data_IF_913417851724
#
_entry.id   IF_913417851724
#
_cell.length_a   1.000
_cell.length_b   1.000
_cell.length_c   1.000
_cell.angle_alpha   90.00
_cell.angle_beta   90.00
_cell.angle_gamma   90.00
#
_symmetry.space_group_name_H-M   'P 1'
#
loop_
_entity.id
_entity.type
_entity.pdbx_description
1 polymer ?
#
# COMPACT_ATOMS: atom_id res chain seq x y z
N UNK A 1 -6.84 -3.97 29.43
CA UNK A 1 -5.38 -4.80 29.86
C UNK A 1 -5.04 -6.18 29.48
N UNK A 2 -6.03 -6.82 29.85
CA UNK A 2 -5.83 -8.28 29.80
C UNK A 2 -6.15 -9.23 28.75
N UNK A 3 -6.04 -8.75 27.87
CA UNK A 3 -6.57 -9.20 26.64
C UNK A 3 -5.52 -9.04 25.01
N UNK A 4 -4.38 -8.57 25.45
CA UNK A 4 -3.32 -8.51 24.59
C UNK A 4 -1.75 -9.02 25.26
N UNK A 5 -1.58 -10.14 24.27
CA UNK A 5 -0.60 -10.18 24.62
C UNK A 5 0.87 -10.50 23.28
N UNK A 6 1.68 -9.59 23.51
CA UNK A 6 2.44 -9.83 21.84
C UNK A 6 3.37 -10.90 22.16
N UNK A 7 3.71 -11.18 20.75
CA UNK A 7 4.76 -12.47 20.63
C UNK A 7 5.60 -11.63 19.51
N UNK A 8 6.58 -11.65 19.76
CA UNK A 8 7.77 -11.27 18.49
C UNK A 8 8.66 -12.35 18.39
N UNK A 9 8.54 -12.73 17.25
CA UNK A 9 9.64 -14.49 16.66
C UNK A 9 10.69 -13.82 16.73
N UNK A 10 10.98 -12.77 16.40
CA UNK A 10 12.85 -12.29 16.81
C UNK A 10 13.21 -12.54 17.96
N UNK A 11 12.94 -11.89 18.75
CA UNK A 11 13.18 -12.34 20.58
C UNK A 11 13.37 -14.11 20.23
N UNK A 12 12.65 -14.50 19.94
CA UNK A 12 12.82 -15.50 19.90
C UNK A 12 13.55 -16.81 19.14
N UNK A 13 14.40 -16.10 18.21
CA UNK A 13 14.62 -16.69 16.66
C UNK A 13 15.69 -15.97 16.56
N UNK A 14 16.93 -15.76 17.25
CA UNK A 14 17.93 -14.66 16.78
C UNK A 14 18.25 -13.97 15.04
N UNK A 15 18.48 -15.79 14.28
CA UNK A 15 19.08 -15.61 13.44
C UNK A 15 17.66 -15.70 12.29
N UNK A 16 16.78 -15.18 12.59
CA UNK A 16 15.53 -14.27 11.58
C UNK A 16 15.69 -13.44 11.65
N UNK A 17 16.22 -12.15 12.41
CA UNK A 17 16.50 -10.53 12.49
C UNK A 17 17.11 -10.35 11.32
N UNK A 18 17.84 -11.01 10.49
CA UNK A 18 18.63 -10.63 9.11
C UNK A 18 17.54 -10.79 7.79
N UNK A 19 16.45 -11.39 8.62
CA UNK A 19 15.53 -11.85 7.44
C UNK A 19 14.48 -11.50 7.00
N UNK A 20 13.77 -10.36 6.61
CA UNK A 20 12.39 -10.09 6.42
C UNK A 20 11.79 -10.95 5.79
N UNK A 21 11.04 -11.96 7.06
CA UNK A 21 9.65 -13.12 6.12
C UNK A 21 8.17 -12.30 5.69
N UNK A 22 7.70 -12.83 4.87
CA UNK A 22 6.59 -12.61 5.32
C UNK A 22 5.52 -13.39 5.91
N UNK A 23 4.47 -13.60 5.99
CA UNK A 23 3.05 -14.32 6.79
C UNK A 23 3.25 -16.01 6.36
N UNK A 24 4.03 -16.34 5.62
CA UNK A 24 4.15 -17.67 5.04
C UNK A 24 5.15 -18.26 6.09
N UNK A 25 6.13 -17.67 6.19
CA UNK A 25 7.04 -18.06 7.16
C UNK A 25 6.67 -18.35 8.43
N UNK A 26 6.27 -17.03 8.94
CA UNK A 26 5.61 -17.41 10.50
C UNK A 26 4.83 -18.23 10.87
N UNK A 27 3.42 -18.58 9.55
CA UNK A 27 2.93 -19.55 9.98
C UNK A 27 3.37 -21.11 9.90
N UNK A 28 4.67 -21.18 9.02
CA UNK A 28 5.68 -22.27 9.06
C UNK A 28 6.78 -22.26 10.12
N UNK A 29 6.41 -21.01 10.91
CA UNK A 29 7.61 -21.42 12.08
C UNK A 29 6.33 -22.18 13.19
N UNK A 30 7.52 -23.11 13.70
CA UNK A 30 7.04 -24.18 14.79
C UNK A 30 6.98 -23.71 16.23
N UNK A 31 8.15 -22.52 16.86
CA UNK A 31 7.41 -21.19 17.77
C UNK A 31 6.39 -20.99 17.68
N UNK A 32 5.83 -20.15 16.91
CA UNK A 32 4.66 -19.35 16.58
C UNK A 32 3.57 -20.79 16.44
N UNK A 33 3.36 -21.54 16.00
CA UNK A 33 2.46 -22.50 16.04
C UNK A 33 2.48 -23.22 17.69
N UNK A 34 3.27 -23.30 18.45
CA UNK A 34 3.27 -23.94 19.89
C UNK A 34 2.57 -22.44 20.21
N UNK A 35 2.98 -21.10 20.21
CA UNK A 35 2.42 -19.88 20.74
C UNK A 35 1.31 -20.40 20.69
N UNK A 36 0.38 -20.10 19.10
CA UNK A 36 -0.83 -20.27 19.16
C UNK A 36 -1.35 -21.47 19.77
N UNK A 37 -1.29 -22.58 19.85
CA UNK A 37 -1.49 -23.56 20.44
C UNK A 37 -1.78 -23.43 22.20
N UNK A 38 -0.54 -22.41 22.45
CA UNK A 38 -0.72 -22.42 23.91
C UNK A 38 -2.30 -21.79 24.49
N UNK A 39 -2.56 -20.79 23.29
CA UNK A 39 -3.43 -20.08 23.62
C UNK A 39 -4.95 -20.89 24.20
N UNK A 40 -5.46 -20.51 25.29
CA UNK A 40 -6.62 -21.41 26.09
C UNK A 40 -8.28 -21.33 25.69
N UNK A 41 -8.59 -20.25 24.64
CA UNK A 41 -9.28 -20.85 23.47
C UNK A 41 -8.78 -20.27 22.17
N UNK A 42 -9.09 -21.57 21.55
CA UNK A 42 -8.61 -21.84 20.14
C UNK A 42 -8.49 -20.61 19.15
N UNK A 43 -7.43 -19.63 18.91
CA UNK A 43 -7.65 -18.44 18.17
C UNK A 43 -7.69 -18.44 16.80
N UNK A 44 -8.53 -17.46 16.17
CA UNK A 44 -8.79 -17.43 15.20
C UNK A 44 -7.71 -16.34 14.22
N UNK A 45 -6.92 -16.67 13.43
CA UNK A 45 -5.77 -16.02 12.97
C UNK A 45 -6.44 -14.92 11.80
N UNK A 46 -6.03 -13.83 12.15
CA UNK A 46 -6.34 -12.87 10.81
C UNK A 46 -5.07 -12.07 10.00
N UNK A 47 -4.86 -11.73 9.09
CA UNK A 47 -3.76 -11.52 7.80
C UNK A 47 -4.37 -10.56 7.01
N UNK A 48 -3.33 -9.58 6.80
CA UNK A 48 -3.32 -8.06 5.53
C UNK A 48 -4.05 -9.17 4.81
N UNK A 49 -3.37 -9.59 3.61
CA UNK A 49 -4.19 -10.89 2.50
C UNK A 49 -4.19 -12.46 2.94
N UNK A 50 -4.90 -13.11 2.48
CA UNK A 50 -4.81 -14.42 2.45
C UNK A 50 -4.87 -14.63 1.13
N UNK A 51 -3.69 -15.60 0.91
CA UNK A 51 -3.22 -16.30 -0.35
C UNK A 51 -3.36 -17.92 -0.49
N UNK A 52 -3.85 -18.37 -1.80
CA UNK A 52 -3.70 -19.52 -1.70
C UNK A 52 -3.37 -20.54 -0.96
N UNK A 53 -1.51 -20.22 -0.93
CA UNK A 53 -0.63 -20.88 0.19
C UNK A 53 -1.37 -21.06 1.56
N UNK A 54 -1.20 -19.86 1.83
CA UNK A 54 -1.79 -19.18 3.53
C UNK A 54 -2.48 -20.32 4.00
N UNK A 55 -3.83 -20.25 3.18
CA UNK A 55 -5.12 -20.89 3.29
C UNK A 55 -4.68 -22.19 2.94
N UNK A 56 -3.67 -22.88 2.46
CA UNK A 56 -3.56 -23.93 2.10
C UNK A 56 -2.50 -24.29 3.47
N UNK A 57 -1.95 -23.70 4.01
CA UNK A 57 -1.10 -24.27 4.75
C UNK A 57 -1.62 -23.89 6.43
N UNK A 58 -2.99 -23.15 6.50
CA UNK A 58 -3.66 -22.74 7.61
C UNK A 58 -4.39 -24.30 7.55
N UNK A 59 -5.02 -24.77 6.67
CA UNK A 59 -5.50 -25.75 6.64
C UNK A 59 -4.93 -27.04 6.90
N UNK A 60 -3.65 -27.66 6.55
CA UNK A 60 -2.96 -28.29 7.04
C UNK A 60 -2.73 -28.42 8.51
N UNK A 61 -2.34 -27.18 9.06
CA UNK A 61 -2.10 -26.83 10.71
C UNK A 61 -3.64 -27.16 11.29
N UNK A 62 -4.74 -27.02 10.89
CA UNK A 62 -6.00 -27.24 11.40
C UNK A 62 -5.93 -25.84 12.35
N UNK A 63 -5.38 -24.49 12.02
CA UNK A 63 -5.51 -23.29 12.31
C UNK A 63 -6.81 -22.47 11.65
N UNK A 64 -7.91 -22.23 12.52
CA UNK A 64 -9.05 -21.22 12.45
C UNK A 64 -8.79 -19.75 11.95
N UNK A 65 -8.77 -19.06 10.80
CA UNK A 65 -8.99 -17.89 10.51
C UNK A 65 -10.26 -16.87 10.24
N UNK A 66 -9.48 -15.78 10.05
CA UNK A 66 -10.78 -14.39 9.73
C UNK A 66 -9.91 -14.31 8.30
N UNK A 67 -10.61 -14.62 7.42
CA UNK A 67 -10.13 -13.75 5.82
C UNK A 67 -11.33 -14.87 4.84
N UNK A 68 -11.33 -14.80 3.68
CA UNK A 68 -11.66 -14.92 2.70
C UNK A 68 -10.59 -15.90 1.81
N UNK A 69 -11.46 -16.99 1.15
CA UNK A 69 -10.60 -18.12 0.59
C UNK A 69 -10.80 -17.64 -0.85
N UNK A 70 -9.44 -17.32 -1.57
CA UNK A 70 -8.68 -17.05 -2.76
C UNK A 70 -9.91 -16.97 -4.16
N UNK A 71 -10.69 -17.90 -3.87
CA UNK A 71 -11.75 -18.62 -4.86
C UNK A 71 -12.98 -17.75 -4.77
N UNK A 72 -13.17 -16.75 -4.13
CA UNK A 72 -14.24 -15.88 -3.90
C UNK A 72 -14.38 -14.72 -4.39
N UNK A 73 -12.59 -14.18 -4.98
CA UNK A 73 -12.40 -13.02 -5.07
C UNK A 73 -11.43 -12.95 -6.67
N UNK A 74 -11.25 -14.15 -7.29
CA UNK A 74 -10.41 -14.71 -8.03
C UNK A 74 -10.86 -13.54 -9.36
N UNK A 75 -12.06 -13.38 -9.45
CA UNK A 75 -12.38 -12.67 -10.48
C UNK A 75 -12.16 -10.74 -10.44
N UNK A 76 -11.58 -10.27 -8.91
CA UNK A 76 -11.18 -9.39 -8.99
C UNK A 76 -9.79 -9.03 -8.95
N UNK A 77 -8.78 -9.68 -8.69
CA UNK A 77 -7.92 -10.12 -8.23
C UNK A 77 -6.94 -9.33 -9.26
N UNK A 78 -7.24 -9.98 -10.59
CA UNK A 78 -6.19 -9.74 -11.89
C UNK A 78 -6.65 -8.06 -12.66
N UNK A 79 -6.30 -7.60 -12.77
CA UNK A 79 -6.24 -6.19 -13.25
C UNK A 79 -7.44 -6.44 -15.01
N UNK A 80 -7.16 -7.04 -15.61
CA UNK A 80 -7.73 -7.98 -16.78
C UNK A 80 -9.48 -8.10 -16.68
N UNK A 81 -9.39 -8.93 -15.69
CA UNK A 81 -10.75 -9.92 -15.13
C UNK A 81 -11.32 -8.80 -14.72
N UNK A 82 -11.06 -8.14 -13.02
CA UNK A 82 -11.58 -6.32 -12.78
C UNK A 82 -11.58 -5.93 -13.82
N UNK A 83 -11.47 -5.57 -14.68
CA UNK A 83 -11.77 -4.26 -15.69
C UNK A 83 -13.00 -5.14 -16.60
N UNK A 84 -13.25 -6.49 -16.61
CA UNK A 84 -14.19 -6.85 -17.43
C UNK A 84 -15.50 -6.66 -16.81
N UNK A 85 -15.07 -7.39 -15.54
CA UNK A 85 -16.58 -7.27 -14.48
C UNK A 85 -16.94 -6.21 -14.33
N UNK A 86 -16.14 -4.48 -13.95
CA UNK A 86 -16.70 -3.43 -13.72
C UNK A 86 -17.35 -3.21 -15.38
N UNK A 87 -17.14 -3.41 -16.70
CA UNK A 87 -17.42 -3.30 -17.72
C UNK A 87 -19.36 -4.35 -17.97
N UNK A 88 -18.84 -5.78 -17.23
CA UNK A 88 -20.20 -6.49 -17.41
C UNK A 88 -21.37 -5.54 -16.24
N UNK A 89 -20.93 -4.83 -15.22
CA UNK A 89 -22.07 -4.55 -14.35
C UNK A 89 -22.34 -2.95 -14.98
N UNK A 90 -21.57 -2.78 -15.96
CA UNK A 90 -22.15 -1.37 -16.76
C UNK A 90 -21.83 -0.01 -16.11
N UNK A 91 -20.35 -0.18 -15.21
CA UNK A 91 -19.80 0.63 -14.17
C UNK A 91 -18.66 1.60 -15.12
N UNK A 92 -18.52 2.72 -14.49
CA UNK A 92 -17.44 3.08 -15.46
C UNK A 92 -15.88 2.49 -15.56
N UNK A 93 -15.71 2.32 -16.32
CA UNK A 93 -14.04 1.62 -16.88
C UNK A 93 -13.34 2.55 -17.67
N UNK A 94 -11.78 2.79 -17.63
CA UNK A 94 -11.36 3.08 -18.59
C UNK A 94 -11.44 2.48 -19.86
N UNK A 95 -11.18 2.88 -20.90
CA UNK A 95 -10.88 2.46 -22.03
C UNK A 95 -9.84 1.62 -22.02
N UNK A 96 -9.50 -0.16 -22.46
CA UNK A 96 -8.48 -0.75 -22.40
C UNK A 96 -8.00 -1.44 -23.50
N UNK A 97 -7.42 -1.66 -24.23
CA UNK A 97 -6.68 -3.13 -25.02
C UNK A 97 -6.19 -3.72 -24.13
N UNK A 98 -6.30 -4.79 -24.48
CA UNK A 98 -5.83 -6.38 -24.08
C UNK A 98 -5.11 -7.05 -25.05
N UNK A 99 -3.68 -7.31 -25.15
CA UNK A 99 -3.32 -7.69 -26.12
C UNK A 99 -2.23 -9.00 -25.65
N UNK A 100 -1.89 -9.74 -26.16
CA UNK A 100 -1.57 -11.25 -26.22
C UNK A 100 0.59 -10.91 -25.98
N UNK A 101 0.90 -10.63 -25.66
CA UNK A 101 2.58 -10.50 -25.33
C UNK A 101 3.43 -10.16 -26.52
N UNK A 102 2.99 -11.36 -27.18
CA UNK A 102 3.56 -11.12 -28.48
C UNK A 102 2.97 -10.05 -29.92
N UNK A 103 1.87 -10.19 -29.52
CA UNK A 103 1.02 -9.16 -30.73
C UNK A 103 1.71 -7.89 -29.98
N UNK A 104 1.79 -7.62 -28.48
CA UNK A 104 2.34 -5.97 -28.32
C UNK A 104 3.85 -5.59 -28.94
N UNK A 105 4.64 -7.02 -28.47
CA UNK A 105 6.03 -6.79 -29.03
C UNK A 105 6.01 -6.89 -30.73
N UNK A 106 5.01 -7.02 -31.43
CA UNK A 106 5.15 -6.86 -32.78
C UNK A 106 3.95 -5.23 -32.79
N UNK A 107 3.65 -4.77 -32.21
CA UNK A 107 3.10 -3.55 -32.33
C UNK A 107 4.29 -2.18 -32.31
N UNK A 108 3.66 -1.21 -33.04
CA UNK A 108 4.19 -0.02 -33.38
C UNK A 108 3.89 1.32 -32.19
N UNK A 109 4.67 2.28 -31.60
CA UNK A 109 4.21 3.09 -30.94
C UNK A 109 2.80 4.07 -31.40
N UNK A 110 3.00 4.44 -32.90
CA UNK A 110 1.77 5.17 -33.63
C UNK A 110 0.64 4.37 -33.94
N UNK A 111 0.77 3.08 -34.01
CA UNK A 111 -0.55 2.02 -33.51
C UNK A 111 -1.07 2.09 -32.44
N UNK A 112 -0.20 1.40 -31.46
CA UNK A 112 -0.78 2.31 -29.84
C UNK A 112 -1.68 3.33 -29.56
N UNK A 113 -0.47 4.78 -30.33
CA UNK A 113 -1.15 5.98 -30.05
C UNK A 113 -2.64 6.17 -30.63
N UNK A 114 -2.36 5.65 -31.82
CA UNK A 114 -4.27 5.88 -32.32
C UNK A 114 -5.25 5.08 -31.82
N UNK A 115 -4.78 3.45 -30.89
CA UNK A 115 -5.93 3.16 -30.09
C UNK A 115 -6.22 3.20 -29.26
N UNK A 116 -5.37 4.09 -28.13
CA UNK A 116 -5.40 3.91 -26.81
C UNK A 116 -5.33 5.76 -26.16
N UNK A 117 -4.85 6.55 -27.19
CA UNK A 117 -4.20 8.00 -26.94
C UNK A 117 -2.99 8.22 -26.77
N UNK A 118 -2.94 9.55 -27.20
CA UNK A 118 -1.47 10.21 -27.33
C UNK A 118 -0.50 10.03 -26.17
N UNK A 119 -0.79 9.73 -24.93
CA UNK A 119 -0.05 9.38 -23.89
C UNK A 119 -0.72 8.02 -23.30
N UNK A 120 -0.19 6.67 -22.90
CA UNK A 120 -0.67 5.98 -22.44
C UNK A 120 -0.14 4.73 -21.40
N UNK A 121 -0.73 4.42 -20.62
CA UNK A 121 -0.03 3.50 -19.57
C UNK A 121 0.06 2.22 -20.00
N UNK A 122 1.35 1.03 -19.96
CA UNK A 122 1.41 -0.01 -20.22
C UNK A 122 1.17 -0.74 -19.19
N UNK A 123 1.12 -1.78 -18.63
CA UNK A 123 0.82 -2.92 -17.26
C UNK A 123 0.49 -4.35 -17.77
N UNK A 124 1.70 -5.37 -17.39
CA UNK A 124 1.29 -6.94 -17.17
C UNK A 124 -0.16 -7.18 -16.67
N UNK A 125 -0.87 -7.83 -17.25
CA UNK A 125 -2.50 -8.43 -17.65
C UNK A 125 -2.67 -9.20 -16.56
N UNK A 126 -1.55 -9.95 -16.29
CA UNK A 126 -1.96 -11.41 -16.00
C UNK A 126 -1.48 -12.27 -14.54
N UNK A 127 -0.43 -10.71 -14.36
CA UNK A 127 0.34 -10.60 -12.98
C UNK A 127 0.24 -10.11 -12.08
N UNK A 128 0.17 -10.83 -10.20
CA UNK A 128 0.05 -10.27 -9.39
C UNK A 128 1.42 -9.28 -9.20
N UNK A 129 1.63 -8.05 -9.77
CA UNK A 129 2.61 -6.99 -9.64
C UNK A 129 2.42 -6.01 -8.32
N UNK A 130 2.90 -5.93 -6.90
CA UNK A 130 2.55 -4.85 -6.12
C UNK A 130 3.47 -3.92 -6.27
N UNK A 131 2.89 -2.95 -6.03
CA UNK A 131 4.14 -1.65 -5.77
C UNK A 131 3.96 -0.98 -7.13
N UNK A 132 2.84 -1.34 -8.53
CA UNK A 132 3.38 -0.78 -9.60
C UNK A 132 4.44 -0.83 -10.34
N UNK A 133 4.96 -2.39 -9.68
CA UNK A 133 6.17 -2.84 -10.95
C UNK A 133 5.52 -3.71 -11.80
N UNK A 134 6.07 -3.23 -13.09
CA UNK A 134 4.99 -3.55 -14.58
C UNK A 134 3.97 -2.56 -14.89
N UNK A 135 4.09 -1.76 -14.39
CA UNK A 135 3.56 -0.29 -14.62
C UNK A 135 4.69 0.58 -15.44
N UNK A 136 4.13 0.80 -17.10
CA UNK A 136 5.24 2.18 -17.43
C UNK A 136 3.89 3.29 -18.18
N UNK A 137 4.43 4.18 -17.96
CA UNK A 137 3.99 5.49 -18.51
C UNK A 137 4.73 5.65 -19.83
N UNK A 138 3.83 5.61 -20.58
CA UNK A 138 4.08 6.27 -22.31
C UNK A 138 3.21 7.94 -22.52
N UNK A 139 4.26 8.61 -22.17
CA UNK A 139 4.74 10.11 -22.74
C UNK A 139 5.53 10.19 -24.33
N UNK A 140 5.95 9.34 -24.57
CA UNK A 140 7.09 9.55 -25.75
C UNK A 140 7.41 8.25 -26.38
N UNK A 141 8.11 8.32 -27.38
CA UNK A 141 8.67 6.94 -28.19
C UNK A 141 9.47 6.24 -27.34
N UNK A 142 10.28 7.01 -26.89
CA UNK A 142 11.51 6.91 -26.18
C UNK A 142 11.22 5.65 -24.76
N UNK A 143 9.94 6.32 -24.38
CA UNK A 143 9.31 5.76 -23.11
C UNK A 143 8.53 3.78 -23.96
N UNK A 144 8.21 4.32 -24.72
CA UNK A 144 7.59 3.24 -25.18
C UNK A 144 8.89 1.94 -25.76
N UNK A 145 9.77 2.53 -26.26
CA UNK A 145 11.08 2.15 -26.47
C UNK A 145 11.73 1.07 -25.40
N UNK A 146 11.69 1.78 -24.49
CA UNK A 146 12.50 1.03 -23.30
C UNK A 146 11.24 0.26 -22.53
N UNK A 147 10.22 0.45 -22.59
CA UNK A 147 8.83 -0.31 -22.17
C UNK A 147 9.07 -1.63 -22.76
N UNK A 148 9.39 -1.32 -24.15
CA UNK A 148 8.93 -2.40 -25.48
C UNK A 148 10.50 -3.20 -25.02
N UNK A 149 11.85 -2.85 -24.84
CA UNK A 149 12.72 -3.65 -24.36
C UNK A 149 12.93 -4.50 -23.04
N UNK A 150 11.79 -4.27 -21.94
CA UNK A 150 11.76 -4.56 -21.06
C UNK A 150 10.93 -5.96 -20.82
N UNK A 151 9.94 -5.64 -21.58
CA UNK A 151 8.80 -6.51 -21.63
C UNK A 151 9.12 -7.96 -22.73
N UNK A 152 10.41 -7.42 -23.78
CA UNK A 152 10.86 -8.08 -24.59
C UNK A 152 11.71 -9.09 -23.85
N UNK A 153 12.45 -9.09 -22.66
CA UNK A 153 13.36 -9.77 -21.84
C UNK A 153 12.18 -10.68 -20.53
N UNK A 154 11.57 -10.30 -20.32
CA UNK A 154 10.25 -10.32 -19.05
C UNK A 154 9.22 -11.89 -19.66
N UNK A 155 9.59 -13.09 -19.50
CA UNK A 155 8.94 -14.10 -20.28
C UNK A 155 7.99 -14.54 -19.07
N UNK A 156 7.46 -13.73 -17.82
CA UNK A 156 6.92 -13.99 -16.77
C UNK A 156 5.53 -14.14 -16.72
N UNK A 157 4.97 -13.30 -17.93
CA UNK A 157 3.76 -12.77 -18.25
C UNK A 157 2.87 -13.09 -19.76
N UNK A 158 1.92 -13.74 -20.10
CA UNK A 158 1.39 -13.87 -21.35
C UNK A 158 0.51 -12.51 -21.99
N UNK A 159 0.13 -11.68 -21.07
CA UNK A 159 -0.96 -10.63 -21.29
C UNK A 159 -0.66 -9.07 -21.03
N UNK A 160 -0.65 -7.94 -21.79
CA UNK A 160 -0.55 -6.59 -21.56
C UNK A 160 -1.56 -6.26 -21.62
N UNK A 161 -1.87 -5.21 -20.83
CA UNK A 161 -3.24 -3.91 -21.13
C UNK A 161 -2.61 -2.59 -21.16
N UNK A 162 -3.38 -2.25 -22.59
CA UNK A 162 -2.81 -0.88 -22.45
C UNK A 162 -4.13 0.55 -22.36
N UNK A 163 -3.86 1.10 -21.85
CA UNK A 163 -4.51 2.21 -20.78
C UNK A 163 -4.31 3.47 -21.52
N UNK A 164 -5.33 4.70 -21.92
CA UNK A 164 -5.09 6.04 -22.20
C UNK A 164 -5.05 6.35 -20.47
N UNK A 165 -3.60 7.43 -20.60
CA UNK A 165 -3.34 8.17 -19.46
C UNK A 165 -4.13 8.89 -19.18
N UNK A 166 -4.55 9.22 -17.61
CA UNK A 166 -5.94 10.12 -17.30
C UNK A 166 -4.74 10.32 -16.16
N UNK A 167 -4.71 12.52 -16.97
CA UNK A 167 -4.41 13.16 -16.13
C UNK A 167 -5.09 13.70 -15.22
N UNK A 168 -4.97 13.39 -13.83
CA UNK A 168 -6.07 13.97 -12.50
C UNK A 168 -5.04 13.21 -11.39
N UNK A 169 -6.14 12.63 -10.40
CA UNK A 169 -6.35 12.30 -9.35
C UNK A 169 -6.23 10.56 -9.38
N UNK A 170 -4.99 9.90 -8.33
CA UNK A 170 -5.29 8.94 -8.22
C UNK A 170 -6.38 8.81 -7.01
N UNK A 171 -7.37 7.99 -6.52
CA UNK A 171 -7.94 7.68 -5.49
C UNK A 171 -8.20 6.28 -5.06
N UNK A 172 -8.93 6.25 -4.00
CA UNK A 172 -9.41 4.71 -3.43
C UNK A 172 -10.42 4.84 -2.74
N UNK A 173 -11.11 4.16 -2.20
CA UNK A 173 -12.42 3.93 -1.12
C UNK A 173 -12.82 2.30 -0.91
N UNK A 174 -12.29 2.03 -0.04
CA UNK A 174 -12.81 0.99 1.30
C UNK A 174 -14.06 0.65 0.81
N UNK A 175 -13.96 -0.47 1.29
CA UNK A 175 -15.89 -1.05 0.94
C UNK A 175 -15.58 -2.45 1.78
N UNK A 176 -17.07 -2.70 2.28
CA UNK A 176 -16.92 -3.58 3.71
C UNK A 176 -18.01 -4.58 3.30
N UNK A 177 -18.27 -5.45 2.58
CA UNK A 177 -19.33 -6.90 2.34
C UNK A 177 -19.76 -7.66 3.68
N UNK A 178 -21.28 -6.90 3.89
CA UNK A 178 -21.92 -7.77 5.22
C UNK A 178 -22.81 -8.16 4.30
N UNK A 179 -23.50 -9.44 5.27
CA UNK A 179 -24.69 -10.04 4.79
C UNK A 179 -25.98 -9.07 4.34
N UNK A 180 -26.52 -7.93 5.21
CA UNK A 180 -27.39 -7.02 4.49
C UNK A 180 -27.14 -6.22 3.28
N UNK A 181 -25.74 -5.91 2.80
CA UNK A 181 -24.91 -5.05 1.72
C UNK A 181 -23.79 -4.77 1.75
N UNK A 182 -23.37 -3.52 1.28
CA UNK A 182 -22.00 -3.25 1.17
C UNK A 182 -21.70 -1.55 1.60
N UNK A 183 -21.15 -1.80 2.80
CA UNK A 183 -20.40 -0.41 3.77
C UNK A 183 -20.10 0.06 2.82
N UNK A 184 -19.27 1.43 3.25
CA UNK A 184 -18.44 2.21 2.06
C UNK A 184 -17.97 3.53 2.63
N UNK A 185 -16.61 3.46 2.69
CA UNK A 185 -15.88 4.42 3.36
C UNK A 185 -16.23 5.99 2.35
N UNK A 186 -15.23 7.09 2.76
CA UNK A 186 -15.19 7.93 1.57
C UNK A 186 -14.16 7.87 0.44
N UNK A 187 -14.19 8.75 -0.84
CA UNK A 187 -13.23 8.39 -1.41
C UNK A 187 -12.36 9.68 -0.86
N UNK A 188 -10.83 8.92 -0.95
CA UNK A 188 -9.95 8.96 -0.30
C UNK A 188 -8.61 9.29 -1.46
N UNK A 189 -8.00 10.60 -1.41
CA UNK A 189 -6.68 10.73 -2.05
C UNK A 189 -5.48 9.79 -2.17
N UNK A 190 -4.66 9.28 -3.31
CA UNK A 190 -3.47 8.62 -2.74
C UNK A 190 -2.47 9.34 -3.40
N UNK A 191 -1.23 9.30 -2.59
CA UNK A 191 -0.24 9.82 -2.81
C UNK A 191 0.51 9.15 -3.37
N UNK A 192 1.11 9.65 -4.52
CA UNK A 192 1.67 9.40 -5.40
C UNK A 192 3.35 9.96 -6.19
N UNK A 193 4.64 9.13 -5.82
CA UNK A 193 5.38 9.28 -6.80
C UNK A 193 5.63 10.90 -5.90
N UNK A 194 5.55 11.19 -4.53
CA UNK A 194 6.33 12.29 -3.81
C UNK A 194 7.32 12.21 -3.93
N UNK A 195 8.23 13.16 -4.26
CA UNK A 195 9.44 13.64 -4.71
C UNK A 195 10.12 13.46 -3.31
N UNK A 196 9.49 13.91 -2.36
CA UNK A 196 10.41 14.40 -0.70
C UNK A 196 10.59 12.98 -0.22
N UNK A 197 9.33 11.86 -0.68
CA UNK A 197 9.48 10.71 -0.31
C UNK A 197 10.55 9.63 -1.27
N UNK A 198 10.60 9.82 -2.01
CA UNK A 198 11.55 9.52 -3.10
C UNK A 198 13.31 9.30 -2.77
N UNK A 199 13.68 9.92 -2.16
CA UNK A 199 14.77 10.87 -1.80
C UNK A 199 15.52 10.55 -2.73
N UNK A 200 15.74 10.61 -3.93
CA UNK A 200 16.26 11.07 -5.44
C UNK A 200 16.50 10.13 -5.93
N UNK A 201 15.62 8.66 -5.82
CA UNK A 201 15.40 7.61 -6.71
C UNK A 201 14.27 7.53 -7.47
N UNK A 202 14.53 7.20 -8.63
CA UNK A 202 13.91 7.52 -9.83
C UNK A 202 12.19 6.29 -9.08
N UNK A 203 11.16 6.91 -9.56
CA UNK A 203 10.24 5.57 -9.09
C UNK A 203 9.07 6.03 -10.12
N UNK A 204 7.97 5.22 -10.66
CA UNK A 204 6.62 5.36 -11.84
C UNK A 204 5.41 4.67 -10.67
N UNK A 205 4.31 5.66 -10.32
CA UNK A 205 3.72 5.28 -10.06
C UNK A 205 3.67 4.30 -8.44
N UNK A 206 4.40 4.88 -7.20
CA UNK A 206 5.14 4.49 -6.52
C UNK A 206 3.95 4.74 -5.68
N UNK A 207 2.95 3.95 -4.52
CA UNK A 207 2.36 4.74 -3.54
C UNK A 207 2.89 4.63 -2.27
N UNK A 208 2.95 6.40 -2.08
CA UNK A 208 3.43 6.87 -0.50
C UNK A 208 2.14 7.21 0.73
N UNK A 209 1.29 7.04 0.21
CA UNK A 209 -0.09 6.86 1.34
C UNK A 209 -1.19 7.86 1.09
N UNK A 210 -1.91 8.59 1.77
CA UNK A 210 -3.53 8.60 1.83
C UNK A 210 -3.56 10.04 2.13
N UNK A 211 -4.09 10.80 1.97
CA UNK A 211 -5.19 11.88 3.02
C UNK A 211 -6.67 11.80 2.16
N UNK A 212 -7.11 12.09 3.23
CA UNK A 212 -8.79 11.99 3.56
C UNK A 212 -9.44 13.59 3.53
N UNK A 213 -8.66 14.52 3.93
CA UNK A 213 -9.01 15.46 4.15
C UNK A 213 -8.90 16.68 2.70
N UNK A 214 -8.07 16.06 2.04
CA UNK A 214 -7.86 16.42 0.77
C UNK A 214 -9.01 16.28 -0.70
N UNK A 215 -9.90 17.07 -0.82
CA UNK A 215 -10.96 16.89 -2.20
C UNK A 215 -11.03 18.09 -3.51
N UNK A 216 -10.51 17.23 -4.53
CA UNK A 216 -10.28 18.10 -5.59
C UNK A 216 -11.34 17.27 -6.61
N UNK A 217 -12.73 16.80 -6.07
CA UNK A 217 -13.45 16.24 -7.23
C UNK A 217 -14.82 16.57 -6.76
N UNK A 218 -15.36 16.44 -7.86
CA UNK A 218 -17.23 16.48 -8.07
C UNK A 218 -17.25 15.82 -6.90
N UNK A 219 -18.58 16.02 -6.12
CA UNK A 219 -19.66 15.17 -5.65
C UNK A 219 -20.63 14.33 -6.35
N UNK A 220 -20.89 14.39 -7.66
CA UNK A 220 -20.63 13.21 -8.95
C UNK A 220 -20.03 12.23 -8.77
N UNK A 221 -18.59 12.55 -9.01
CA UNK A 221 -17.46 11.98 -8.74
C UNK A 221 -17.74 10.36 -7.82
N UNK A 222 -17.84 11.24 -6.77
CA UNK A 222 -17.92 10.62 -5.41
C UNK A 222 -18.43 9.10 -5.60
N UNK A 223 -19.85 9.75 -5.39
CA UNK A 223 -21.07 9.18 -5.92
C UNK A 223 -21.07 8.24 -6.54
N UNK A 224 -20.65 8.36 -8.00
CA UNK A 224 -19.78 7.09 -8.84
C UNK A 224 -18.98 6.24 -8.52
N UNK A 225 -18.23 6.85 -7.67
CA UNK A 225 -17.36 6.12 -6.83
C UNK A 225 -17.94 4.45 -6.19
N UNK A 226 -18.22 5.78 -5.29
CA UNK A 226 -19.43 4.86 -4.20
C UNK A 226 -20.13 3.74 -4.85
N UNK A 227 -21.40 4.23 -5.96
CA UNK A 227 -22.37 3.15 -6.84
C UNK A 227 -21.16 2.04 -7.81
N UNK A 228 -20.18 2.53 -7.71
CA UNK A 228 -19.04 1.41 -7.74
C UNK A 228 -18.74 0.30 -6.73
N UNK A 229 -18.22 0.80 -5.84
CA UNK A 229 -17.86 -0.10 -4.81
C UNK A 229 -19.04 -0.95 -4.15
N UNK A 230 -20.38 -0.37 -4.35
CA UNK A 230 -21.74 -1.42 -3.65
C UNK A 230 -21.59 -2.06 -4.70
N UNK A 231 -21.93 -1.64 -5.55
CA UNK A 231 -22.00 -3.21 -7.30
C UNK A 231 -20.95 -4.34 -7.28
N UNK A 232 -20.00 -3.69 -7.29
CA UNK A 232 -18.76 -4.90 -6.87
C UNK A 232 -18.47 -4.96 -5.51
N UNK A 233 -18.92 -4.75 -4.17
CA UNK A 233 -19.26 -5.63 -3.09
C UNK A 233 -20.62 -6.46 -3.05
N UNK A 234 -21.51 -6.07 -3.84
CA UNK A 234 -22.94 -6.81 -4.05
C UNK A 234 -22.58 -8.39 -4.68
N UNK A 235 -21.57 -8.03 -6.40
CA UNK A 235 -21.05 -9.07 -6.86
C UNK A 235 -20.08 -10.12 -5.58
N UNK A 236 -19.00 -9.91 -4.91
CA UNK A 236 -18.35 -10.14 -4.36
C UNK A 236 -19.28 -11.27 -3.12
N UNK A 237 -19.87 -10.37 -2.65
CA UNK A 237 -21.25 -11.18 -1.52
C UNK A 237 -21.94 -12.28 -2.80
N UNK A 238 -22.18 -12.03 -3.77
CA UNK A 238 -22.26 -13.47 -4.23
C UNK A 238 -21.88 -14.43 -4.73
N UNK A 239 -20.20 -14.19 -4.43
CA UNK A 239 -19.55 -15.07 -4.85
C UNK A 239 -19.03 -15.76 -3.12
N UNK A 240 -19.55 -15.72 -1.89
CA UNK A 240 -19.34 -15.73 -0.74
C UNK A 240 -18.35 -14.75 -0.22
N UNK A 241 -17.95 -13.89 -0.66
CA UNK A 241 -16.48 -13.28 -0.17
C UNK A 241 -17.70 -12.57 0.89
N UNK A 242 -16.93 -11.87 2.47
CA UNK A 242 -17.32 -11.35 3.88
C UNK A 242 -15.98 -10.02 4.17
N UNK A 243 -16.47 -8.81 4.12
CA UNK A 243 -15.61 -8.10 5.02
C UNK A 243 -14.96 -7.09 3.94
N UNK A 244 -13.95 -6.85 4.46
CA UNK A 244 -13.10 -5.60 3.98
C UNK A 244 -12.10 -5.78 2.49
N UNK A 245 -12.22 -4.61 1.85
CA UNK A 245 -12.03 -4.54 0.26
C UNK A 245 -11.91 -3.56 -0.28
N UNK A 246 -10.90 -2.90 -0.88
CA UNK A 246 -10.60 -1.84 -1.61
C UNK A 246 -10.79 -1.65 -2.71
N UNK A 247 -11.12 -0.73 -3.76
CA UNK A 247 -11.09 -0.21 -5.20
C UNK A 247 -10.07 0.81 -5.12
N UNK A 248 -9.45 0.69 -5.87
CA UNK A 248 -8.23 2.35 -6.84
C UNK A 248 -9.28 2.33 -7.94
N UNK A 249 -9.17 3.97 -8.01
CA UNK A 249 -9.77 5.00 -9.18
C UNK A 249 -8.79 5.55 -9.61
N UNK A 250 -9.14 6.52 -10.75
CA UNK A 250 -8.41 7.28 -11.19
C UNK A 250 -9.32 8.36 -11.76
N UNK A 251 -9.23 9.10 -10.97
CA UNK A 251 -10.44 10.79 -11.48
C UNK A 251 -9.71 11.72 -12.27
N UNK A 252 -10.19 11.69 -13.68
CA UNK A 252 -10.40 12.77 -14.85
C UNK A 252 -10.13 14.14 -14.40
N UNK A 253 -9.23 15.10 -14.27
CA UNK A 253 -9.64 16.48 -14.31
C UNK A 253 -10.54 17.31 -15.35
N UNK A 254 -9.82 16.36 -16.69
CA UNK A 254 -10.67 17.21 -17.77
C UNK A 254 -12.14 16.90 -17.85
N UNK A 255 -12.20 15.90 -17.70
CA UNK A 255 -13.69 15.45 -18.21
C UNK A 255 -14.32 15.17 -16.80
N UNK A 256 -14.02 15.53 -15.66
CA UNK A 256 -14.88 15.49 -14.12
C UNK A 256 -15.32 13.88 -14.03
N UNK A 257 -14.93 12.72 -14.80
CA UNK A 257 -15.18 11.49 -14.94
C UNK A 257 -14.06 10.62 -13.85
N UNK A 258 -14.83 9.48 -13.48
CA UNK A 258 -14.11 8.77 -12.41
C UNK A 258 -13.85 7.20 -12.55
N UNK A 259 -13.24 6.21 -13.24
CA UNK A 259 -13.14 5.09 -13.49
C UNK A 259 -12.36 4.28 -12.46
N UNK A 260 -12.88 3.18 -12.21
CA UNK A 260 -12.49 2.06 -11.92
C UNK A 260 -11.16 1.54 -12.13
N UNK A 261 -9.74 1.29 -11.34
CA UNK A 261 -8.57 0.58 -11.85
C UNK A 261 -8.23 -0.74 -10.89
N UNK A 262 -8.63 -0.94 -10.15
CA UNK A 262 -8.01 -2.25 -9.36
C UNK A 262 -8.68 -2.44 -8.15
N UNK A 263 -8.95 -3.78 -8.21
CA UNK A 263 -10.20 -4.47 -7.03
C UNK A 263 -8.84 -4.51 -5.71
N UNK A 264 -8.78 -4.38 -4.47
CA UNK A 264 -8.31 -5.04 -3.63
C UNK A 264 -8.87 -5.90 -2.85
N UNK A 265 -9.22 -7.12 -2.90
CA UNK A 265 -9.72 -7.64 -1.95
C UNK A 265 -9.15 -8.20 -0.40
N UNK A 266 -8.63 -7.49 -0.04
CA UNK A 266 -7.82 -7.37 1.00
C UNK A 266 -7.91 -5.72 2.44
N UNK A 267 -7.39 -6.25 3.17
CA UNK A 267 -7.08 -4.77 3.81
C UNK A 267 -5.86 -3.87 2.95
N UNK A 268 -6.23 -2.64 3.22
CA UNK A 268 -5.33 -1.63 2.30
C UNK A 268 -4.40 -0.96 3.42
N UNK A 269 -3.20 0.06 2.43
CA UNK A 269 -2.41 0.70 2.62
C UNK A 269 -2.73 1.91 3.61
N UNK A 270 -4.34 2.43 3.24
CA UNK A 270 -4.91 3.30 4.12
C UNK A 270 -5.67 2.88 4.98
N UNK A 271 -6.15 1.29 5.54
CA UNK A 271 -6.85 1.12 6.66
C UNK A 271 -6.95 1.65 7.92
N UNK A 272 -5.16 1.61 8.51
CA UNK A 272 -5.09 2.54 9.52
C UNK A 272 -5.23 3.84 10.00
N UNK A 273 -5.34 4.38 8.50
CA UNK A 273 -5.30 5.71 8.55
C UNK A 273 -6.94 6.05 8.90
N UNK A 274 -7.74 5.53 8.20
CA UNK A 274 -9.23 5.56 8.17
C UNK A 274 -9.88 5.05 9.38
N UNK A 275 -9.26 3.72 10.28
CA UNK A 275 -9.57 3.38 11.09
C UNK A 275 -8.88 4.84 12.53
N UNK A 276 -8.29 5.31 12.69
CA UNK A 276 -7.81 6.39 13.47
C UNK A 276 -8.82 7.42 13.02
N UNK A 277 -8.97 7.72 12.28
CA UNK A 277 -9.97 8.79 11.78
C UNK A 277 -11.36 8.31 12.07
N UNK A 278 -11.65 7.34 12.05
CA UNK A 278 -13.15 7.08 12.62
C UNK A 278 -13.21 6.95 14.01
N UNK A 279 -12.07 6.49 14.65
CA UNK A 279 -12.05 6.51 16.26
C UNK A 279 -12.05 7.95 16.75
N UNK A 280 -11.11 8.88 16.35
CA UNK A 280 -11.79 10.17 16.58
C UNK A 280 -12.64 11.29 16.33
N UNK A 281 -13.46 10.30 15.28
CA UNK A 281 -14.68 10.66 14.93
C UNK A 281 -15.97 10.15 15.98
N UNK A 282 -15.74 9.15 16.65
CA UNK A 282 -16.59 8.24 17.56
C UNK A 282 -17.26 7.10 17.05
N UNK A 283 -16.78 6.66 15.66
CA UNK A 283 -17.51 5.78 14.83
C UNK A 283 -17.03 4.81 14.85
N UNK A 284 -17.24 3.16 15.21
CA UNK A 284 -16.87 2.17 14.60
C UNK A 284 -15.85 2.16 13.36
N UNK A 285 -14.33 1.52 13.87
CA UNK A 285 -13.79 1.38 12.35
C UNK A 285 -14.19 -0.06 11.69
N UNK A 286 -14.03 0.31 10.74
CA UNK A 286 -14.55 -0.88 9.10
C UNK A 286 -14.13 -2.41 9.86
N UNK A 287 -13.21 -2.55 10.37
CA UNK A 287 -12.51 -3.44 10.77
C UNK A 287 -13.56 -4.60 11.99
N UNK A 288 -14.44 -3.85 12.80
CA UNK A 288 -15.45 -4.10 13.74
C UNK A 288 -16.32 -4.81 12.75
N UNK A 289 -17.01 -4.28 11.66
CA UNK A 289 -18.10 -4.76 10.55
C UNK A 289 -17.08 -6.22 9.73
N UNK A 290 -15.92 -6.04 9.60
CA UNK A 290 -14.98 -7.18 9.08
C UNK A 290 -15.20 -8.65 10.04
N UNK A 291 -15.29 -8.12 11.16
CA UNK A 291 -15.40 -9.20 12.53
C UNK A 291 -16.69 -9.54 12.58
N UNK A 292 -17.76 -8.80 12.96
CA UNK A 292 -18.55 -9.18 12.71
C UNK A 292 -19.35 -10.13 11.12
N UNK A 293 -19.17 -9.84 9.97
CA UNK A 293 -18.98 -10.49 9.01
C UNK A 293 -18.43 -11.81 9.30
N UNK A 294 -17.44 -11.63 9.08
CA UNK A 294 -16.49 -13.20 9.46
C UNK A 294 -17.09 -14.32 10.29
N UNK A 295 -17.18 -13.54 11.57
CA UNK A 295 -18.08 -14.08 12.87
C UNK A 295 -19.52 -14.73 12.56
N UNK A 296 -20.03 -14.51 11.69
CA UNK A 296 -21.63 -14.49 11.38
C UNK A 296 -22.18 -13.67 12.43
N UNK A 297 -21.66 -12.85 13.01
CA UNK A 297 -22.75 -12.51 14.30
C UNK A 297 -23.77 -11.43 14.02
N UNK A 298 -24.92 -11.83 14.25
CA UNK A 298 -26.19 -11.57 13.81
C UNK A 298 -26.24 -10.05 14.50
N UNK A 299 -25.71 -8.76 14.31
CA UNK A 299 -26.09 -7.79 15.22
C UNK A 299 -26.56 -6.77 14.29
N UNK A 300 -27.76 -6.12 15.37
CA UNK A 300 -28.91 -5.66 14.74
C UNK A 300 -28.21 -3.93 14.95
N UNK A 301 -28.58 -3.91 13.66
CA UNK A 301 -28.01 -2.15 13.80
C UNK A 301 -28.42 -1.26 12.44
N UNK A 302 -28.83 -0.12 12.28
CA UNK A 302 -29.04 0.63 11.19
C UNK A 302 -28.00 0.67 10.22
N UNK A 303 -28.42 -0.35 9.22
CA UNK A 303 -27.30 -0.54 8.27
C UNK A 303 -27.22 1.31 7.36
N UNK A 304 -28.10 2.01 6.97
CA UNK A 304 -28.05 3.17 6.59
C UNK A 304 -27.43 4.28 7.51
N UNK A 305 -27.58 4.03 8.64
CA UNK A 305 -26.91 4.90 9.70
C UNK A 305 -25.80 4.90 10.12
N UNK A 306 -25.15 3.56 10.02
CA UNK A 306 -23.86 3.02 9.96
C UNK A 306 -23.12 3.36 8.17
N UNK A 307 -23.52 3.07 7.46
CA UNK A 307 -23.05 3.33 5.92
C UNK A 307 -22.84 5.20 6.06
N UNK A 308 -23.69 5.70 6.53
CA UNK A 308 -23.61 7.23 6.53
C UNK A 308 -22.91 7.55 7.52
N UNK A 309 -22.19 7.18 8.56
CA UNK A 309 -21.65 7.13 9.57
C UNK A 309 -20.12 6.85 9.24
N UNK A 310 -19.82 5.85 8.48
CA UNK A 310 -18.65 5.65 7.86
C UNK A 310 -18.00 6.26 6.60
N UNK A 311 -18.75 6.91 6.32
CA UNK A 311 -18.50 8.38 5.44
C UNK A 311 -17.83 9.80 5.76
N UNK A 312 -17.57 9.58 7.01
CA UNK A 312 -16.99 10.73 8.11
C UNK A 312 -16.26 10.79 7.28
N UNK A 313 -15.97 12.51 7.12
CA UNK A 313 -14.20 13.09 6.73
C UNK A 313 -13.79 13.86 8.25
N UNK A 314 -12.24 13.29 8.66
CA UNK A 314 -11.86 14.54 9.19
C UNK A 314 -10.39 14.82 8.67
N UNK A 315 -9.75 15.96 8.86
CA UNK A 315 -8.87 16.19 8.07
C UNK A 315 -7.63 15.59 8.25
N UNK A 316 -7.12 14.22 7.81
CA UNK A 316 -6.08 13.64 8.02
C UNK A 316 -5.31 12.89 6.97
N UNK A 317 -3.85 12.85 6.85
CA UNK A 317 -3.38 12.27 6.47
C UNK A 317 -1.98 10.86 6.65
N UNK A 318 -1.32 10.07 5.62
CA UNK A 318 -0.47 9.45 6.10
C UNK A 318 0.39 9.07 5.40
N UNK A 319 1.91 9.26 5.55
CA UNK A 319 3.14 8.90 4.03
C UNK A 319 3.79 7.70 5.23
N UNK A 320 3.72 6.61 3.88
CA UNK A 320 4.31 5.29 4.40
C UNK A 320 5.90 5.30 4.09
N UNK A 321 6.98 5.36 5.03
CA UNK A 321 8.24 5.30 4.40
C UNK A 321 8.79 4.64 3.82
N UNK A 322 9.06 4.62 2.89
CA UNK A 322 10.36 3.67 2.18
C UNK A 322 11.35 3.95 2.04
N UNK A 323 12.61 2.67 2.48
CA UNK A 323 13.77 2.49 2.59
C UNK A 323 14.58 2.69 1.50
N UNK A 324 14.17 3.50 0.53
CA UNK A 324 14.80 3.05 -0.91
C UNK A 324 16.41 3.98 -0.62
N UNK A 325 17.58 3.63 -1.12
CA UNK A 325 19.01 4.50 -0.89
C UNK A 325 19.18 4.01 0.47
N UNK A 326 18.65 3.19 1.31
CA UNK A 326 19.00 3.31 2.72
C UNK A 326 19.42 1.33 2.81
N UNK A 327 20.93 1.46 3.15
CA UNK A 327 21.44 -0.05 3.01
C UNK A 327 21.75 -0.56 4.41
N UNK A 328 21.42 0.30 5.46
CA UNK A 328 21.31 -0.41 6.86
C UNK A 328 20.42 0.88 7.95
N UNK A 329 20.08 0.25 9.15
CA UNK A 329 19.45 1.29 9.63
C UNK A 329 19.43 1.19 11.36
N UNK A 330 20.65 1.93 12.18
CA UNK A 330 21.01 1.31 13.40
C UNK A 330 20.47 1.94 14.53
N UNK A 331 19.64 2.60 13.96
CA UNK A 331 18.44 3.39 14.76
C UNK A 331 17.12 2.73 15.19
N UNK A 332 16.61 2.52 16.26
CA UNK A 332 15.57 2.34 16.72
C UNK A 332 14.59 3.39 17.19
N UNK A 333 13.38 3.38 16.45
CA UNK A 333 12.70 4.48 16.61
C UNK A 333 10.84 4.38 17.67
N UNK A 334 11.09 4.49 18.68
CA UNK A 334 9.27 4.17 19.33
C UNK A 334 8.44 4.52 18.90
N UNK A 335 7.35 3.92 18.72
CA UNK A 335 5.79 4.78 18.76
C UNK A 335 5.57 5.34 19.15
N UNK A 336 4.77 6.86 18.73
CA UNK A 336 4.43 7.76 19.23
C UNK A 336 4.91 9.19 18.43
N UNK A 337 4.70 10.15 19.36
CA UNK A 337 4.37 11.89 18.86
C UNK A 337 5.45 11.79 18.84
N UNK A 338 6.18 12.32 18.11
CA UNK A 338 7.51 13.42 17.37
C UNK A 338 7.20 14.76 16.56
N UNK A 339 8.03 15.23 16.93
CA UNK A 339 7.97 16.90 16.67
C UNK A 339 9.28 17.37 15.38
N UNK A 340 9.15 17.40 14.36
CA UNK A 340 10.37 18.20 13.53
C UNK A 340 10.56 19.75 13.85
N UNK A 341 12.01 20.25 14.58
CA UNK A 341 12.48 21.64 14.28
C UNK A 341 13.16 21.87 12.95
N UNK A 342 12.93 22.84 12.29
CA UNK A 342 13.53 23.01 11.06
C UNK A 342 14.68 23.79 11.47
N UNK A 343 16.27 23.32 11.13
CA UNK A 343 17.10 24.00 11.75
C UNK A 343 18.16 24.12 13.18
N UNK A 344 17.63 22.71 14.00
CA UNK A 344 18.14 22.29 15.08
C UNK A 344 19.26 21.25 14.57
N UNK A 345 20.44 20.97 15.38
CA UNK A 345 21.11 19.93 15.32
C UNK A 345 20.47 18.72 15.37
N UNK A 346 19.49 18.41 16.29
CA UNK A 346 18.62 17.23 16.63
C UNK A 346 17.38 17.88 16.26
N UNK A 347 17.32 17.57 14.77
CA UNK A 347 15.98 18.13 14.24
C UNK A 347 14.88 17.13 14.64
N UNK A 348 15.02 16.17 14.70
CA UNK A 348 13.92 15.15 15.06
C UNK A 348 13.86 14.38 16.84
N UNK A 349 12.85 15.07 17.49
CA UNK A 349 12.48 14.32 18.36
C UNK A 349 11.44 14.33 19.18
N UNK A 350 11.12 12.74 19.94
CA UNK A 350 10.52 11.92 20.64
C UNK A 350 9.75 12.53 21.62
N UNK A 351 8.42 13.14 21.85
CA UNK A 351 7.54 13.94 22.59
C UNK A 351 7.20 12.98 23.67
N UNK A 352 6.33 12.22 23.26
CA UNK A 352 5.93 11.22 24.33
C UNK A 352 4.98 10.19 23.43
N UNK A 353 4.74 8.62 24.32
CA UNK A 353 3.52 7.79 23.76
C UNK A 353 2.40 8.13 23.01
N UNK A 354 2.35 8.08 22.45
CA UNK A 354 0.88 8.28 21.47
C UNK A 354 0.67 7.27 20.13
N UNK A 355 -1.28 6.96 19.91
CA UNK A 355 -1.67 5.92 19.27
C UNK A 355 -2.81 6.58 18.34
N UNK A 356 -3.03 7.78 18.92
CA UNK A 356 -4.36 8.56 18.01
C UNK A 356 -4.02 9.83 17.72
N UNK A 357 -4.82 10.50 16.92
CA UNK A 357 -5.27 11.58 15.74
C UNK A 357 -4.77 12.71 17.17
N UNK A 358 -5.53 12.36 18.19
CA UNK A 358 -5.84 13.25 19.35
C UNK A 358 -4.52 13.67 20.24
N UNK A 359 -4.08 12.40 20.11
CA UNK A 359 -1.90 12.68 20.74
C UNK A 359 -1.36 13.53 20.09
N UNK A 360 -1.60 13.97 18.48
CA UNK A 360 -0.88 15.24 17.84
C UNK A 360 -1.56 16.30 18.52
N UNK A 361 -0.56 17.49 19.44
CA UNK A 361 -1.04 18.51 19.87
C UNK A 361 -0.63 19.85 18.75
N UNK A 362 0.03 19.83 17.89
CA UNK A 362 1.07 20.82 17.55
C UNK A 362 0.94 20.92 16.00
N UNK A 363 1.29 21.98 15.35
CA UNK A 363 0.91 22.23 14.09
C UNK A 363 2.56 21.04 12.85
N UNK A 364 3.43 21.31 14.28
CA UNK A 364 4.73 20.31 14.24
C UNK A 364 4.96 19.18 14.39
N UNK A 365 3.99 18.64 15.02
CA UNK A 365 3.72 17.50 14.92
C UNK A 365 3.21 16.53 14.78
N UNK A 366 3.96 15.19 14.44
CA UNK A 366 3.12 13.93 13.91
C UNK A 366 3.24 12.35 14.71
N UNK A 367 2.37 11.59 14.00
CA UNK A 367 2.60 10.47 14.78
C UNK A 367 3.04 9.49 14.27
N UNK A 368 3.78 8.16 14.72
CA UNK A 368 4.59 7.42 14.22
C UNK A 368 4.10 6.57 14.85
N UNK A 369 3.36 5.29 13.77
CA UNK A 369 2.41 4.06 14.68
C UNK A 369 3.16 3.19 14.40
N UNK A 370 4.35 2.66 14.02
CA UNK A 370 5.42 1.36 13.62
C UNK A 370 6.22 1.88 14.86
N UNK A 371 7.03 1.07 15.36
CA UNK A 371 8.06 1.09 15.81
C UNK A 371 8.92 0.96 14.76
N UNK A 372 10.00 1.36 14.70
CA UNK A 372 11.07 1.48 13.49
C UNK A 372 12.19 0.49 14.38
N UNK A 373 12.12 -0.64 13.76
CA UNK A 373 13.52 -1.28 14.51
C UNK A 373 15.27 -1.36 13.60
N UNK A 374 15.83 -1.48 14.81
CA UNK A 374 17.32 -1.55 14.00
C UNK A 374 17.45 -2.64 12.85
N UNK A 375 17.63 -2.42 11.69
CA UNK A 375 18.00 -2.98 10.33
C UNK A 375 19.16 -3.34 10.02
N UNK A 376 19.65 -4.55 9.72
CA UNK A 376 21.33 -4.40 9.37
C UNK A 376 21.09 -5.18 7.37
N UNK A 377 21.91 -4.83 7.09
CA UNK A 377 21.95 -5.23 5.94
C UNK A 377 21.31 -4.68 4.84
N UNK A 378 20.88 -4.76 3.22
CA UNK A 378 20.50 -4.36 2.51
C UNK A 378 18.88 -4.09 2.67
N UNK A 379 18.40 -3.26 3.35
CA UNK A 379 16.72 -2.95 3.72
C UNK A 379 15.63 -2.30 2.22
N UNK A 380 16.86 -2.12 1.27
CA UNK A 380 15.62 -1.96 0.11
C UNK A 380 15.06 -3.22 -0.77
N UNK A 381 15.31 -3.91 -0.62
CA UNK A 381 15.13 -5.35 -0.83
C UNK A 381 14.20 -6.32 -0.44
N UNK A 382 14.13 -6.07 0.98
CA UNK A 382 13.30 -6.43 2.08
C UNK A 382 12.19 -6.03 2.54
N UNK A 383 12.31 -4.75 2.80
CA UNK A 383 10.88 -4.18 3.03
C UNK A 383 10.49 -2.47 2.23
N UNK A 384 9.80 -2.54 1.69
CA UNK A 384 9.02 -1.96 0.79
C UNK A 384 8.50 -0.39 1.53
N UNK A 385 8.26 -0.43 2.69
CA UNK A 385 7.59 0.32 3.35
C UNK A 385 8.02 -0.19 5.06
N UNK A 386 8.32 0.99 5.67
CA UNK A 386 8.88 0.34 7.23
C UNK A 386 8.14 0.85 8.22
N UNK A 387 7.67 1.82 8.08
CA UNK A 387 6.24 3.03 8.86
C UNK A 387 5.51 3.77 8.06
N UNK A 388 4.59 4.41 9.18
CA UNK A 388 3.59 5.48 8.48
C UNK A 388 3.75 6.67 9.56
N UNK A 389 3.88 7.90 8.95
CA UNK A 389 3.91 9.23 9.47
C UNK A 389 2.13 9.57 9.58
N UNK A 390 2.10 9.35 10.36
CA UNK A 390 0.21 10.33 10.54
C UNK A 390 0.09 12.04 10.61
N UNK A 391 -0.44 12.63 10.14
CA UNK A 391 -0.88 13.68 10.17
C UNK A 391 -2.00 13.99 10.65
N UNK A 392 -2.68 14.88 11.59
CA UNK A 392 -4.13 14.99 12.04
C UNK A 392 -4.59 16.11 10.91
N UNK A 393 -4.35 16.72 9.89
CA UNK A 393 -3.99 17.17 9.04
C UNK A 393 -3.91 16.95 7.80
N UNK A 394 -5.09 17.70 6.58
CA UNK A 394 -4.51 17.37 5.11
C UNK A 394 -3.23 17.59 5.06
N UNK A 395 -2.59 17.03 4.01
CA UNK A 395 -1.05 17.31 3.82
C UNK A 395 -1.01 17.71 2.22
N UNK A 396 -1.70 16.72 1.19
CA UNK A 396 -1.67 16.70 -0.05
C UNK A 396 -2.02 18.28 -1.22
N UNK A 397 -1.38 18.57 -2.20
CA UNK A 397 -1.73 19.73 -2.76
C UNK A 397 -2.37 18.86 -4.46
N UNK A 398 -2.00 17.71 -4.22
CA UNK A 398 -2.50 17.06 -5.85
C UNK A 398 -2.07 15.36 -5.03
N UNK A 399 -2.67 14.17 -6.31
CA UNK A 399 -1.84 13.17 -5.73
C UNK A 399 -0.55 13.20 -5.81
N UNK A 400 0.30 14.00 -5.93
CA UNK A 400 1.85 14.07 -6.47
C UNK A 400 2.87 15.04 -6.04
N UNK A 401 2.11 15.49 -4.91
CA UNK A 401 2.62 16.86 -4.61
C UNK A 401 1.96 16.82 -2.97
N UNK A 402 2.85 17.29 -2.20
CA UNK A 402 2.51 17.50 -0.39
C UNK A 402 3.18 18.88 -0.23
N UNK A 403 2.30 19.94 1.02
CA UNK A 403 2.65 21.27 1.43
C UNK A 403 4.31 20.64 1.71
N UNK A 404 4.61 22.03 1.93
CA UNK A 404 5.79 22.04 2.14
C UNK A 404 6.54 21.89 3.65
N UNK A 405 5.43 22.09 4.41
CA UNK A 405 5.84 21.40 5.71
C UNK A 405 5.56 20.40 6.22
N UNK A 406 4.86 19.35 5.41
CA UNK A 406 5.22 17.72 5.58
C UNK A 406 6.25 17.52 4.36
N UNK A 407 6.50 18.17 3.56
CA UNK A 407 7.80 17.77 2.72
C UNK A 407 8.95 18.17 3.79
N UNK A 408 9.39 18.94 4.06
CA UNK A 408 10.42 19.30 5.24
C UNK A 408 10.46 18.11 6.04
N UNK A 409 9.24 18.06 6.49
CA UNK A 409 9.94 17.18 7.70
C UNK A 409 10.21 15.48 7.19
N UNK A 410 9.05 15.39 6.17
CA UNK A 410 9.95 13.86 5.19
C UNK A 410 11.48 13.96 5.26
N UNK A 411 11.58 15.15 5.14
CA UNK A 411 13.37 15.35 3.75
C UNK A 411 13.91 15.14 5.34
N UNK A 412 13.75 16.14 6.57
CA UNK A 412 14.20 15.49 7.83
C UNK A 412 14.50 14.62 8.31
N UNK A 413 13.81 13.74 8.45
CA UNK A 413 13.62 12.42 8.66
C UNK A 413 14.00 11.12 8.51
N UNK A 414 14.09 11.60 7.09
CA UNK A 414 15.15 10.70 6.12
C UNK A 414 16.56 10.76 6.20
N UNK A 415 16.90 12.31 5.92
CA UNK A 415 18.31 12.78 6.33
C UNK A 415 18.66 12.08 7.84
N UNK A 416 17.95 12.15 8.24
CA UNK A 416 18.79 11.59 9.53
C UNK A 416 18.38 10.31 9.85
N UNK A 417 17.82 9.52 9.45
CA UNK A 417 18.23 7.98 9.48
C UNK A 417 19.40 7.88 8.11
N UNK A 418 19.62 8.74 7.15
CA UNK A 418 20.74 8.38 6.15
C UNK A 418 22.06 8.82 7.04
N UNK A 419 21.95 10.14 7.68
CA UNK A 419 23.11 10.60 8.38
C UNK A 419 23.65 9.33 9.31
N UNK A 420 22.95 8.84 10.29
CA UNK A 420 22.77 7.90 11.16
C UNK A 420 23.62 6.16 10.22
N UNK A 421 23.20 5.96 9.30
CA UNK A 421 24.02 5.07 8.53
C UNK A 421 25.27 4.97 7.64
N UNK A 422 25.28 6.44 7.75
CA UNK A 422 26.92 6.77 7.00
C UNK A 422 27.74 6.92 8.17
N UNK A 423 27.42 7.66 9.20
CA UNK A 423 28.73 7.90 10.25
C UNK A 423 29.10 6.56 11.00
N UNK A 424 29.02 5.49 10.96
CA UNK A 424 28.89 4.21 11.04
C UNK A 424 30.11 3.37 9.71
N UNK A 425 30.03 4.10 8.66
CA UNK A 425 30.83 3.11 7.72
C UNK A 425 32.34 3.35 8.55
N UNK A 426 33.18 1.97 8.54
CA UNK A 426 34.35 2.04 9.01
C UNK A 426 35.41 3.40 7.59
N UNK A 427 36.46 4.13 8.01
CA UNK A 427 36.98 4.63 6.98
C UNK A 427 37.71 3.61 5.90
N UNK A 428 37.23 3.47 4.55
CA UNK A 428 37.91 3.00 3.42
C UNK A 428 39.38 3.34 3.47
N UNK A 429 39.83 2.38 3.76
CA UNK A 429 41.22 1.58 3.50
C UNK A 429 41.64 2.09 2.58
N UNK A 430 42.01 3.13 2.03
CA UNK A 430 42.53 3.34 0.59
C UNK A 430 43.78 2.23 0.33
N UNK A 431 43.92 1.14 -0.18
CA UNK A 431 44.59 0.03 -0.74
C UNK A 431 45.35 1.07 -1.67
N UNK A 432 46.83 1.41 -1.71
CA UNK A 432 47.66 2.02 -1.88
C UNK A 432 48.18 0.65 -2.79
N UNK A 433 47.93 0.61 -4.04
CA UNK A 433 48.51 -0.34 -4.64
C UNK A 433 49.90 0.17 -5.20
N UNK A 434 50.83 -0.89 -4.59
CA UNK A 434 52.35 -0.51 -4.07
C UNK A 434 52.51 -1.53 -5.84
N UNK A 435 53.29 -0.53 -6.59
CA UNK A 435 53.59 -0.93 -7.67
C UNK A 435 54.63 -1.96 -7.18
N UNK A 436 54.82 -3.53 -7.69
CA UNK A 436 55.58 -4.58 -7.80
C UNK A 436 56.07 -4.05 -9.16
N UNK A 437 57.58 -3.70 -8.94
CA UNK A 437 58.62 -3.64 -10.47
C UNK A 437 58.90 -5.37 -10.75
N UNK A 438 58.68 -5.35 -11.67
CA UNK A 438 59.30 -6.45 -11.98
C UNK A 438 61.05 -6.60 -12.28
N UNK A 439 61.41 -7.36 -12.11
CA UNK A 439 62.58 -8.33 -12.61
C UNK A 439 62.77 -9.38 -13.01
N UNK A 440 63.28 -9.52 -13.79
CA UNK A 440 64.02 -11.01 -14.39
C UNK A 440 65.04 -11.82 -14.05
N UNK A 441 65.05 -12.73 -14.18
CA UNK A 441 65.92 -13.85 -14.74
C UNK A 441 65.76 -15.14 -13.78
N UNK A 442 65.79 -16.26 -15.17
CA UNK A 442 66.49 -17.25 -15.30
C UNK A 442 65.38 -18.44 -14.97
#
# INVERSE_FOLDING_TARGET
>A
EQFLSMYVLEDKVPDVAERVHGTGYLIGNHRFQGFVRSMKNAPKLMFYTMTKKIVEDLDKLQMSYIGNNPKTFEDVMYKQHFKALVKKLGLPVLPTQTYLREVFLDASYEQLQKEVGNSFVVQRGDKEVGGNEGTFFIHSRADFERCHEILAQDKSFSTIVCARFVKGHSTSMLGCVMPQGTLSGPLQLQLIDVPQSLHGVSANGVFFGNDLGFVDWELTAEAEAQRVVEAVGDYLRTQGYKGIFGIDFLYDQETQEIFASECNPRFTGSLVLYSLMLLEAGVPPMEFFHLLAHLNIDAQFDFEAVNKALKTRLPCAHIAFSPRGITSMEIELPAGVYECLPGAEESLQYKRPGISLADVRNPGEFLLVDTVPALHGPIEQQVPRLFKFIFPRSIAQSSYEIDKSAGLLVSVFADALLSAAQKKKPPVQNRTEGAATSDSAV
#
